data_IF_352026977224
#
_entry.id   IF_352026977224
#
_cell.length_a   1.000
_cell.length_b   1.000
_cell.length_c   1.000
_cell.angle_alpha   90.00
_cell.angle_beta   90.00
_cell.angle_gamma   90.00
#
_symmetry.space_group_name_H-M   'P 1'
#
loop_
_entity.id
_entity.type
_entity.pdbx_description
1 polymer ?
#
# COMPACT_ATOMS: atom_id res chain seq x y z
N UNK A 1 -0.45 -15.82 -7.01
CA UNK A 1 0.27 -15.76 -8.07
C UNK A 1 1.89 -16.13 -7.81
N UNK A 2 3.16 -16.59 -8.33
CA UNK A 2 4.15 -16.73 -8.36
C UNK A 2 4.73 -15.59 -7.80
N UNK A 3 6.42 -15.34 -6.94
CA UNK A 3 6.87 -13.91 -6.74
C UNK A 3 7.01 -13.70 -8.08
N UNK A 4 7.98 -14.33 -8.77
CA UNK A 4 8.73 -14.44 -10.08
C UNK A 4 7.61 -13.47 -11.03
N UNK A 5 5.93 -13.78 -11.10
CA UNK A 5 5.67 -12.34 -11.76
C UNK A 5 5.48 -11.30 -11.38
N UNK A 6 5.58 -11.02 -10.07
CA UNK A 6 5.62 -9.46 -9.66
C UNK A 6 7.55 -9.28 -10.19
N UNK A 7 8.70 -10.08 -9.87
CA UNK A 7 9.57 -9.61 -10.29
C UNK A 7 9.82 -9.57 -11.66
N UNK A 8 9.36 -9.90 -12.74
CA UNK A 8 9.43 -9.78 -14.01
C UNK A 8 8.26 -8.85 -14.64
N UNK A 9 7.40 -8.06 -13.99
CA UNK A 9 6.79 -6.88 -14.35
C UNK A 9 7.54 -5.64 -13.88
N UNK A 10 8.00 -6.03 -12.37
CA UNK A 10 9.36 -4.78 -12.06
C UNK A 10 10.70 -4.54 -12.98
N UNK A 11 11.00 -5.94 -13.59
CA UNK A 11 12.43 -5.92 -14.50
C UNK A 11 11.89 -5.04 -15.69
N UNK A 12 10.68 -5.30 -16.31
CA UNK A 12 9.66 -4.81 -17.40
C UNK A 12 9.86 -3.30 -17.06
N UNK A 13 9.26 -2.47 -15.84
CA UNK A 13 9.02 -1.38 -15.62
C UNK A 13 10.37 -0.40 -15.58
N UNK A 14 11.26 -1.30 -15.22
CA UNK A 14 13.11 -0.95 -15.17
C UNK A 14 13.21 -1.21 -16.92
N UNK A 15 12.72 -1.43 -17.39
CA UNK A 15 13.31 -1.16 -18.95
C UNK A 15 14.86 -2.37 -18.99
N UNK A 16 15.18 -2.95 -17.78
CA UNK A 16 15.86 -3.76 -17.59
C UNK A 16 15.80 -5.01 -18.04
N UNK A 17 14.73 -5.82 -18.81
CA UNK A 17 14.72 -7.17 -19.78
C UNK A 17 15.85 -6.92 -20.89
N UNK A 18 15.84 -8.87 -21.40
CA UNK A 18 17.00 -8.58 -22.22
C UNK A 18 16.23 -7.71 -23.63
N UNK A 19 16.78 -6.83 -24.65
CA UNK A 19 16.20 -6.40 -25.65
C UNK A 19 15.76 -7.34 -26.54
N UNK A 20 16.40 -8.09 -27.07
CA UNK A 20 16.39 -8.94 -28.31
C UNK A 20 15.36 -10.34 -27.89
N UNK A 21 14.82 -10.49 -26.56
CA UNK A 21 14.25 -11.44 -26.46
C UNK A 21 13.34 -11.21 -25.29
N UNK A 22 13.20 -10.15 -24.69
CA UNK A 22 12.11 -9.60 -23.47
C UNK A 22 12.60 -10.90 -22.03
N UNK A 23 12.89 -11.24 -22.10
CA UNK A 23 13.44 -12.28 -20.89
C UNK A 23 14.12 -11.89 -19.69
N UNK A 24 13.46 -11.60 -19.02
CA UNK A 24 13.73 -11.12 -17.40
C UNK A 24 14.84 -11.68 -16.51
N UNK A 25 15.20 -12.97 -16.67
CA UNK A 25 15.96 -13.56 -16.25
C UNK A 25 17.52 -13.61 -17.06
N UNK A 26 18.21 -12.90 -16.66
CA UNK A 26 19.57 -12.55 -17.58
C UNK A 26 20.76 -12.55 -16.49
N UNK A 27 22.10 -12.64 -16.73
CA UNK A 27 23.29 -12.41 -15.86
C UNK A 27 23.17 -11.05 -14.92
N UNK A 28 22.55 -10.00 -15.82
CA UNK A 28 22.41 -8.57 -15.42
C UNK A 28 21.30 -8.39 -14.30
N UNK A 29 20.28 -9.08 -14.24
CA UNK A 29 19.21 -9.02 -13.13
C UNK A 29 19.34 -10.14 -12.08
N UNK A 30 20.69 -11.03 -12.25
CA UNK A 30 20.48 -11.98 -11.25
C UNK A 30 20.42 -11.13 -10.15
N UNK A 31 21.61 -10.20 -9.80
CA UNK A 31 21.26 -9.12 -8.01
C UNK A 31 20.08 -9.58 -7.84
N UNK A 32 19.28 -8.50 -8.55
CA UNK A 32 17.91 -8.20 -8.20
C UNK A 32 16.95 -9.47 -7.92
N UNK A 33 16.77 -10.37 -8.73
CA UNK A 33 16.26 -11.68 -8.62
C UNK A 33 16.32 -11.75 -7.00
N UNK A 34 18.01 -11.94 -6.68
CA UNK A 34 18.57 -12.64 -4.99
C UNK A 34 18.18 -11.68 -4.10
N UNK A 35 17.94 -10.12 -4.37
CA UNK A 35 16.75 -9.00 -3.40
C UNK A 35 15.71 -9.15 -3.47
N UNK A 36 14.95 -10.10 -4.45
CA UNK A 36 13.92 -9.88 -4.54
C UNK A 36 12.92 -10.39 -3.20
N UNK A 37 13.08 -11.36 -2.86
CA UNK A 37 12.45 -12.20 -1.79
C UNK A 37 12.48 -11.08 -0.27
N UNK A 38 13.77 -10.72 -0.14
CA UNK A 38 13.39 -9.86 1.07
C UNK A 38 12.59 -8.91 1.07
N UNK A 39 12.78 -7.69 -0.10
CA UNK A 39 12.55 -6.55 -0.71
C UNK A 39 10.94 -6.96 -0.64
N UNK A 40 9.78 -8.31 -1.48
CA UNK A 40 8.88 -8.34 -1.20
C UNK A 40 8.77 -8.46 0.49
N UNK A 41 9.35 -9.09 1.05
CA UNK A 41 8.80 -9.25 2.58
C UNK A 41 8.92 -8.04 3.47
N UNK A 42 9.37 -6.97 2.71
CA UNK A 42 9.28 -5.62 3.58
C UNK A 42 7.82 -4.93 3.44
N UNK A 43 7.54 -5.54 1.78
CA UNK A 43 5.93 -4.89 1.37
C UNK A 43 5.03 -5.46 1.82
N UNK A 44 5.20 -6.75 2.59
CA UNK A 44 3.76 -7.68 2.58
C UNK A 44 3.09 -7.03 3.46
N UNK A 45 3.43 -6.76 4.49
CA UNK A 45 2.82 -5.95 6.00
C UNK A 45 2.35 -4.75 5.12
N UNK A 46 2.29 -3.93 4.36
CA UNK A 46 2.40 -2.53 3.88
C UNK A 46 0.90 -3.02 3.20
N UNK A 47 1.10 -4.14 2.00
CA UNK A 47 0.33 -4.29 1.13
C UNK A 47 -1.03 -5.32 1.63
N UNK A 48 -1.00 -5.85 2.29
CA UNK A 48 -1.98 -7.24 2.97
C UNK A 48 -2.94 -6.18 3.49
N UNK A 49 -3.36 -5.97 4.23
CA UNK A 49 -4.58 -4.89 4.94
C UNK A 49 -5.16 -4.60 3.36
N UNK A 50 -4.92 -4.17 2.54
CA UNK A 50 -5.74 -3.45 1.39
C UNK A 50 -5.69 -4.75 0.55
N UNK A 51 -5.69 -6.20 0.60
CA UNK A 51 -5.76 -6.99 -0.36
C UNK A 51 -7.00 -7.87 -0.01
N UNK A 52 -7.49 -8.39 -0.98
CA UNK A 52 -8.82 -8.88 -0.86
C UNK A 52 -8.95 -10.20 -0.66
N UNK A 53 -7.94 -10.54 0.44
CA UNK A 53 -7.27 -11.79 0.68
C UNK A 53 -7.04 -11.75 2.19
N UNK A 54 -7.25 -10.44 2.64
CA UNK A 54 -7.72 -10.08 3.64
C UNK A 54 -8.32 -10.41 4.17
N UNK A 55 -8.22 -10.97 5.75
CA UNK A 55 -9.82 -11.62 6.80
C UNK A 55 -10.22 -10.87 7.52
N UNK A 56 -11.38 -11.16 7.60
CA UNK A 56 -12.16 -9.90 8.09
C UNK A 56 -11.27 -10.39 9.91
N UNK A 57 -11.73 -9.23 10.65
CA UNK A 57 -10.77 -8.84 11.73
C UNK A 57 -11.96 -9.09 12.98
N UNK A 58 -12.00 -9.95 13.51
CA UNK A 58 -13.47 -9.80 14.79
C UNK A 58 -12.90 -8.86 15.83
N UNK A 59 -14.30 -8.00 16.33
CA UNK A 59 -14.12 -7.38 17.33
C UNK A 59 -13.05 -8.02 18.02
N UNK A 60 -12.00 -7.73 18.94
CA UNK A 60 -11.38 -7.71 19.99
C UNK A 60 -10.20 -8.70 19.83
N UNK A 61 -10.27 -9.12 18.32
CA UNK A 61 -8.89 -9.61 18.35
C UNK A 61 -7.17 -9.19 18.64
N UNK A 62 -6.42 -10.23 19.29
CA UNK A 62 -5.02 -9.12 19.59
C UNK A 62 -4.19 -9.52 18.38
N UNK A 63 -4.03 -10.54 17.26
CA UNK A 63 -3.63 -11.12 16.73
C UNK A 63 -4.17 -10.27 15.49
N UNK A 64 -2.40 -9.76 14.82
CA UNK A 64 -2.75 -9.36 13.39
C UNK A 64 -2.85 -10.19 12.72
N UNK A 65 -3.51 -10.12 11.41
CA UNK A 65 -2.93 -11.35 9.90
C UNK A 65 -1.72 -10.83 9.27
N UNK A 66 -0.84 -12.09 9.04
CA UNK A 66 0.09 -12.21 8.46
C UNK A 66 0.34 -12.71 7.03
N UNK A 67 1.10 -12.37 5.99
CA UNK A 67 1.48 -13.31 4.94
C UNK A 67 2.82 -14.13 5.62
N UNK A 68 2.46 -15.50 4.88
CA UNK A 68 3.89 -16.29 5.28
C UNK A 68 5.07 -15.49 4.51
N UNK A 69 6.34 -15.18 5.26
CA UNK A 69 7.62 -14.88 4.34
C UNK A 69 7.86 -15.47 3.30
N UNK A 70 8.35 -14.68 1.96
CA UNK A 70 8.58 -15.38 0.83
C UNK A 70 10.51 -15.82 1.31
N UNK A 71 10.96 -16.75 0.23
CA UNK A 71 12.33 -17.18 0.71
C UNK A 71 12.91 -17.21 -0.86
N UNK A 72 12.08 -17.47 -1.65
CA UNK A 72 12.47 -18.07 -3.53
C UNK A 72 11.15 -16.64 -4.19
N UNK A 73 11.98 -16.76 -5.74
CA UNK A 73 11.14 -16.32 -6.90
C UNK A 73 9.82 -17.97 -6.93
N UNK A 74 10.06 -18.63 -6.70
CA UNK A 74 8.83 -19.73 -7.08
C UNK A 74 7.90 -19.88 -5.98
N UNK A 75 8.10 -19.33 -4.87
CA UNK A 75 6.92 -19.07 -3.82
C UNK A 75 5.85 -18.46 -3.98
N UNK A 76 4.54 -18.89 -3.66
CA UNK A 76 3.21 -18.62 -3.77
C UNK A 76 3.06 -17.06 -2.96
N UNK A 77 2.24 -16.19 -3.92
CA UNK A 77 1.58 -15.11 -2.72
C UNK A 77 0.13 -14.94 -3.26
N UNK A 78 -0.40 -15.04 -1.85
CA UNK A 78 -1.40 -15.62 -1.29
C UNK A 78 -2.18 -13.57 -1.05
N UNK A 79 -2.15 -13.06 -2.47
CA UNK A 79 -2.64 -11.22 -2.61
C UNK A 79 -3.46 -11.69 -3.99
N UNK A 80 -4.13 -10.89 -3.46
CA UNK A 80 -5.05 -10.62 -4.84
C UNK A 80 -4.24 -10.12 -5.83
N UNK A 81 -5.06 -10.62 -7.07
CA UNK A 81 -4.43 -9.89 -8.39
C UNK A 81 -4.30 -8.56 -8.56
N UNK A 82 -5.01 -7.36 -7.77
CA UNK A 82 -4.62 -6.19 -8.10
C UNK A 82 -3.39 -5.67 -7.16
N UNK A 83 -3.18 -5.78 -5.97
CA UNK A 83 -2.19 -5.98 -5.32
C UNK A 83 -0.89 -6.33 -6.04
N UNK A 84 -1.25 -7.70 -6.41
CA UNK A 84 -0.16 -8.52 -7.04
C UNK A 84 0.47 -7.91 -8.69
N UNK A 85 0.02 -6.96 -9.16
CA UNK A 85 0.16 -6.60 -10.29
C UNK A 85 0.02 -5.21 -10.95
N UNK A 86 -0.40 -4.37 -9.72
CA UNK A 86 -0.35 -2.79 -9.94
C UNK A 86 0.09 -2.54 -8.29
N UNK A 87 0.46 -2.89 -7.67
CA UNK A 87 1.21 -2.21 -6.22
C UNK A 87 2.33 -3.00 -6.14
N UNK A 88 2.95 -4.22 -5.64
CA UNK A 88 3.55 -4.82 -5.94
C UNK A 88 4.79 -4.42 -7.21
N UNK A 89 4.74 -4.60 -8.13
CA UNK A 89 5.80 -4.41 -8.92
C UNK A 89 6.46 -2.59 -8.91
N UNK A 90 5.78 -1.88 -8.65
CA UNK A 90 6.23 -0.33 -8.15
C UNK A 90 7.01 -0.33 -7.28
N UNK A 91 6.65 -0.84 -6.33
CA UNK A 91 7.47 -1.31 -4.87
C UNK A 91 8.72 -1.53 -4.81
N UNK A 92 8.60 -2.90 -5.45
CA UNK A 92 10.01 -3.55 -5.80
C UNK A 92 10.62 -2.86 -6.77
N UNK A 93 10.37 -2.33 -7.81
CA UNK A 93 10.85 -1.34 -9.13
C UNK A 93 11.99 -0.65 -7.82
N UNK A 94 11.04 0.10 -7.60
CA UNK A 94 11.63 1.02 -6.40
C UNK A 94 12.76 1.03 -5.68
N UNK A 95 12.63 -0.05 -5.45
CA UNK A 95 13.64 -0.58 -3.69
C UNK A 95 14.80 -1.11 -4.56
N UNK A 96 14.93 -1.58 -5.69
CA UNK A 96 15.49 -1.98 -6.58
C UNK A 96 16.67 -1.44 -6.50
N UNK A 97 15.88 0.03 -7.58
CA UNK A 97 16.72 0.75 -8.11
C UNK A 97 17.53 1.97 -6.88
N UNK A 98 17.07 1.75 -5.94
CA UNK A 98 17.44 3.09 -4.59
C UNK A 98 18.60 3.58 -5.02
N UNK A 99 19.39 2.61 -5.18
CA UNK A 99 21.24 3.11 -5.30
C UNK A 99 21.51 2.98 -6.19
N UNK A 100 20.90 2.57 -7.44
CA UNK A 100 21.35 2.89 -9.12
C UNK A 100 20.85 4.12 -9.53
N UNK A 101 19.50 4.35 -9.26
CA UNK A 101 18.84 5.51 -10.36
C UNK A 101 17.86 6.12 -9.02
N UNK A 102 18.12 6.89 -8.50
CA UNK A 102 17.35 7.38 -7.04
C UNK A 102 16.06 8.08 -7.93
N UNK A 103 16.38 8.95 -9.14
CA UNK A 103 15.38 9.58 -9.79
C UNK A 103 14.18 8.82 -10.37
N UNK A 104 14.51 7.39 -10.95
CA UNK A 104 13.65 6.17 -11.28
C UNK A 104 13.06 5.78 -9.92
N UNK A 105 14.00 5.13 -9.13
CA UNK A 105 13.45 4.95 -7.88
C UNK A 105 11.98 5.37 -7.01
N UNK A 106 12.50 6.98 -7.01
CA UNK A 106 11.38 7.90 -6.40
C UNK A 106 10.16 8.01 -7.39
N UNK A 107 10.21 8.24 -8.49
CA UNK A 107 9.18 7.77 -9.70
C UNK A 107 8.30 6.57 -9.09
N UNK A 108 8.87 5.37 -9.59
CA UNK A 108 8.35 3.69 -8.82
C UNK A 108 7.37 3.95 -7.62
N UNK A 109 8.37 4.56 -6.46
CA UNK A 109 7.76 4.70 -5.08
C UNK A 109 6.62 5.43 -4.48
N UNK A 110 6.45 7.20 -5.26
CA UNK A 110 5.34 7.81 -5.64
C UNK A 110 3.98 6.48 -6.16
N UNK A 111 4.20 6.30 -7.55
CA UNK A 111 3.12 5.35 -8.21
C UNK A 111 2.84 4.21 -7.37
N UNK A 112 3.83 3.18 -6.13
CA UNK A 112 3.31 2.37 -5.31
C UNK A 112 2.47 2.92 -4.27
N UNK A 113 2.72 4.17 -3.82
CA UNK A 113 1.61 4.83 -2.91
C UNK A 113 0.66 4.98 -3.16
N UNK A 114 0.76 5.66 -4.63
CA UNK A 114 -0.53 6.03 -5.47
C UNK A 114 -1.50 4.82 -5.25
N UNK A 115 -0.67 3.76 -6.08
CA UNK A 115 -1.55 2.51 -6.24
C UNK A 115 -2.27 2.16 -5.14
N UNK A 116 -1.21 1.96 -4.14
CA UNK A 116 -1.65 1.74 -2.42
C UNK A 116 -3.19 2.30 -1.99
N UNK A 117 -2.87 3.39 -2.35
CA UNK A 117 -4.15 4.73 -2.20
C UNK A 117 -5.68 4.25 -2.80
N UNK A 118 -5.08 4.19 -3.94
CA UNK A 118 -6.09 3.55 -4.62
C UNK A 118 -6.55 1.75 -4.40
N UNK A 119 -6.03 1.29 -3.73
CA UNK A 119 -6.38 -0.12 -3.31
C UNK A 119 -7.23 0.19 -2.26
N UNK A 120 -6.96 1.13 -1.32
CA UNK A 120 -7.51 1.19 -0.17
C UNK A 120 -8.83 1.78 -0.36
N UNK A 121 -8.97 2.87 -1.26
CA UNK A 121 -10.37 3.31 -1.70
C UNK A 121 -11.48 2.45 -2.28
N UNK A 122 -10.36 1.69 -2.46
CA UNK A 122 -11.49 0.33 -3.48
C UNK A 122 -12.19 -0.63 -2.55
N UNK A 123 -11.50 -1.37 -1.36
CA UNK A 123 -12.30 -1.31 -0.44
C UNK A 123 -13.26 -1.58 -0.61
N UNK A 124 -14.76 -2.96 0.24
CA UNK A 124 -15.56 -2.39 -0.22
C UNK A 124 -15.90 -1.74 1.33
N UNK A 125 -16.59 -0.79 1.44
CA UNK A 125 -16.96 -0.21 2.65
C UNK A 125 -18.14 -1.18 3.95
N UNK A 126 -17.89 -2.16 3.72
CA UNK A 126 -18.75 -2.96 4.76
C UNK A 126 -18.69 -2.52 5.94
N UNK A 127 -19.32 -1.89 6.92
CA UNK A 127 -19.20 -1.43 7.80
C UNK A 127 -18.83 -0.22 8.72
N UNK A 128 -18.62 0.84 7.33
CA UNK A 128 -19.26 2.23 8.08
C UNK A 128 -20.12 2.23 8.31
N UNK A 129 -20.71 2.19 9.50
CA UNK A 129 -22.42 2.92 9.77
C UNK A 129 -22.09 4.20 9.80
N UNK A 130 -22.68 5.13 9.62
CA UNK A 130 -22.56 6.23 9.65
C UNK A 130 -22.59 6.78 11.00
N UNK A 131 -21.38 7.54 11.71
CA UNK A 131 -21.59 7.97 13.24
C UNK A 131 -23.14 9.01 13.19
N UNK A 132 -23.90 7.93 13.97
CA UNK A 132 -25.01 8.86 14.33
C UNK A 132 -24.14 9.99 15.25
N UNK A 133 -24.56 11.45 14.75
CA UNK A 133 -24.53 12.37 15.61
C UNK A 133 -24.87 12.19 17.27
N UNK A 134 -24.70 11.60 17.68
CA UNK A 134 -24.95 11.43 19.38
C UNK A 134 -24.14 12.35 20.10
N UNK A 135 -24.67 14.02 19.06
CA UNK A 135 -24.99 15.17 19.80
C UNK A 135 -26.36 16.06 20.15
N UNK A 136 -27.50 15.49 20.00
CA UNK A 136 -28.66 15.65 20.40
C UNK A 136 -28.67 15.34 21.85
N UNK A 137 -28.36 17.00 22.19
CA UNK A 137 -27.95 17.01 23.70
C UNK A 137 -28.18 18.38 24.23
N UNK A 138 -29.57 19.11 23.78
CA UNK A 138 -30.25 20.38 23.87
C UNK A 138 -31.56 20.33 23.58
N UNK A 139 -32.72 19.74 23.76
CA UNK A 139 -33.99 20.40 23.49
C UNK A 139 -34.29 22.12 24.11
N UNK A 140 -34.54 23.21 23.17
CA UNK A 140 -35.25 23.91 23.85
C UNK A 140 -35.09 25.39 23.19
N UNK A 141 -35.50 25.83 22.54
CA UNK A 141 -36.21 27.64 22.19
C UNK A 141 -35.23 28.54 21.32
N UNK A 142 -35.99 28.61 20.08
CA UNK A 142 -36.20 29.51 19.52
C UNK A 142 -34.96 30.61 18.59
N UNK A 143 -34.87 30.43 17.17
CA UNK A 143 -34.68 31.70 16.92
C UNK A 143 -32.88 31.56 16.03
N UNK A 144 -32.73 31.18 15.24
CA UNK A 144 -32.19 31.66 13.91
C UNK A 144 -30.58 32.75 14.24
N UNK A 145 -29.66 32.19 14.23
CA UNK A 145 -29.03 33.56 12.68
C UNK A 145 -27.46 32.81 13.22
N UNK A 146 -26.74 32.53 12.19
CA UNK A 146 -25.04 32.96 12.14
C UNK A 146 -23.98 32.11 12.66
N UNK A 147 -23.30 31.76 12.12
CA UNK A 147 -22.00 31.18 11.97
C UNK A 147 -20.68 32.07 12.94
N UNK A 148 -20.00 31.38 13.60
CA UNK A 148 -19.21 32.26 13.72
C UNK A 148 -18.14 32.04 15.21
N UNK A 149 -16.65 31.39 15.07
CA UNK A 149 -16.08 31.89 15.54
C UNK A 149 -15.24 30.45 16.68
N UNK A 150 -14.18 30.36 16.37
CA UNK A 150 -13.35 29.69 16.72
C UNK A 150 -12.28 30.64 17.83
N UNK A 151 -12.71 30.53 18.96
CA UNK A 151 -11.59 31.73 20.20
C UNK A 151 -9.99 31.24 20.34
N UNK A 152 -9.19 31.66 19.58
CA UNK A 152 -7.60 31.64 19.67
C UNK A 152 -7.36 32.26 21.32
N UNK A 153 -6.80 32.45 22.02
CA UNK A 153 -6.26 32.53 23.22
C UNK A 153 -5.94 33.94 23.02
N UNK A 154 -6.16 34.72 24.45
CA UNK A 154 -5.73 35.90 24.86
C UNK A 154 -4.72 35.98 26.49
N UNK A 155 -3.43 35.80 26.30
CA UNK A 155 -3.06 36.01 27.58
C UNK A 155 -2.31 37.40 27.62
N UNK A 156 -3.06 38.04 29.21
CA UNK A 156 -2.89 39.22 29.35
C UNK A 156 -3.30 39.58 31.36
N UNK A 157 -2.14 39.49 32.00
CA UNK A 157 -2.47 40.29 33.15
C UNK A 157 -2.59 41.75 33.01
N UNK A 158 -3.42 42.16 33.66
CA UNK A 158 -3.62 42.77 35.25
C UNK A 158 -5.00 43.18 35.91
#
# INVERSE_FOLDING_TARGET
>A
MIVQNVFDQAIHLMDAQNESTGSTTTADTKEYALRTPNIINTLLDQVYPYSGTYPSVEDGSSERPFLPSVSSLEDELDLDAYICRNVLPFGLAGLLLTEENPTQANFFWQTYLENLNAAKSRLPSSGIESVEDVYGGGEGGESALGWGGIEYGGFGRW
#
